data_IF_622002652578
#
_entry.id   IF_622002652578
#
_cell.length_a   1.000
_cell.length_b   1.000
_cell.length_c   1.000
_cell.angle_alpha   90.00
_cell.angle_beta   90.00
_cell.angle_gamma   90.00
#
_symmetry.space_group_name_H-M   'P 1'
#
loop_
_entity.id
_entity.type
_entity.pdbx_description
1 polymer ?
#
# COMPACT_ATOMS: atom_id res chain seq x y z
N UNK A 1 -1.27 -15.59 -8.84
CA UNK A 1 -0.69 -15.37 -7.26
C UNK A 1 -1.09 -13.62 -7.60
N UNK A 2 -1.00 -12.51 -8.32
CA UNK A 2 -1.60 -11.24 -8.30
C UNK A 2 -2.94 -10.96 -8.64
N UNK A 3 -3.82 -12.32 -8.44
CA UNK A 3 -5.17 -12.18 -9.07
C UNK A 3 -5.12 -12.23 -7.26
N UNK A 4 -5.14 -13.14 -6.38
CA UNK A 4 -5.40 -13.08 -5.31
C UNK A 4 -4.90 -12.11 -4.35
N UNK A 5 -3.87 -11.44 -4.42
CA UNK A 5 -3.79 -10.61 -3.39
C UNK A 5 -5.01 -9.11 -3.87
N UNK A 6 -4.86 -8.78 -5.05
CA UNK A 6 -5.91 -7.95 -5.80
C UNK A 6 -7.45 -8.50 -4.75
N UNK A 7 -7.83 -9.66 -5.02
CA UNK A 7 -9.23 -9.69 -4.35
C UNK A 7 -8.85 -10.03 -3.17
N UNK A 8 -8.01 -9.76 -2.05
CA UNK A 8 -7.83 -9.67 -0.73
C UNK A 8 -7.90 -7.79 -0.31
N UNK A 9 -7.00 -7.36 -1.32
CA UNK A 9 -7.05 -5.86 -1.23
C UNK A 9 -8.45 -5.42 -1.28
N UNK A 10 -9.18 -5.82 -2.36
CA UNK A 10 -10.91 -5.56 -2.89
C UNK A 10 -11.75 -5.43 -1.16
N UNK A 11 -11.44 -6.97 -1.04
CA UNK A 11 -11.92 -7.42 0.63
C UNK A 11 -11.55 -6.50 1.70
N UNK A 12 -10.40 -5.98 2.32
CA UNK A 12 -10.30 -5.09 3.13
C UNK A 12 -10.54 -3.52 2.68
N UNK A 13 -10.77 -3.43 1.29
CA UNK A 13 -10.95 -1.74 1.19
C UNK A 13 -11.95 -1.61 1.81
N UNK A 14 -12.17 -0.30 2.27
CA UNK A 14 -13.74 0.35 2.70
C UNK A 14 -14.07 0.87 1.72
N UNK A 15 -15.57 1.22 2.24
CA UNK A 15 -16.39 1.57 0.96
C UNK A 15 -15.91 2.93 0.37
N UNK A 16 -15.01 4.22 1.18
CA UNK A 16 -14.39 5.31 0.77
C UNK A 16 -13.17 4.98 0.27
N UNK A 17 -12.44 4.02 0.17
CA UNK A 17 -11.66 4.09 -0.21
C UNK A 17 -10.97 4.80 -1.61
N UNK A 18 -9.75 5.55 -1.84
CA UNK A 18 -9.27 5.94 -2.93
C UNK A 18 -9.09 4.70 -4.30
N UNK A 19 -8.22 3.77 -3.79
CA UNK A 19 -8.22 2.58 -4.91
C UNK A 19 -9.85 1.41 -4.84
N UNK A 20 -10.52 1.96 -4.30
CA UNK A 20 -11.91 1.19 -4.82
C UNK A 20 -12.41 1.72 -5.87
N UNK A 21 -12.99 0.05 -5.96
CA UNK A 21 -13.20 0.31 -8.00
C UNK A 21 -12.05 1.04 -9.00
N UNK A 22 -10.63 0.84 -8.63
CA UNK A 22 -9.78 0.84 -9.16
C UNK A 22 -9.13 -0.37 -10.29
N UNK A 23 -8.90 -0.54 -11.58
CA UNK A 23 -7.99 -1.46 -11.74
C UNK A 23 -6.60 -1.90 -11.30
N UNK A 24 -6.10 -2.58 -10.13
CA UNK A 24 -5.06 -2.75 -9.53
C UNK A 24 -4.40 -4.19 -10.24
N UNK A 25 -2.80 -4.03 -10.25
CA UNK A 25 -2.51 -5.02 -10.58
C UNK A 25 -1.31 -5.48 -9.47
N UNK A 26 -0.88 -6.42 -8.54
CA UNK A 26 -0.08 -6.59 -7.77
C UNK A 26 1.14 -7.12 -8.44
N UNK A 27 2.25 -6.39 -8.53
CA UNK A 27 3.54 -6.66 -8.97
C UNK A 27 4.85 -7.26 -8.48
N UNK A 28 4.60 -6.59 -7.06
CA UNK A 28 5.30 -7.41 -6.01
C UNK A 28 4.86 -7.69 -4.86
N UNK A 29 5.42 -8.23 -3.92
CA UNK A 29 5.24 -8.07 -2.21
C UNK A 29 6.34 -8.29 -1.88
N UNK A 30 6.35 -7.80 -0.32
CA UNK A 30 7.37 -7.47 0.53
C UNK A 30 7.16 -8.62 1.43
N UNK A 31 8.26 -9.78 1.85
CA UNK A 31 7.51 -10.63 2.32
C UNK A 31 8.33 -10.54 4.16
N UNK A 32 8.76 -9.20 4.43
CA UNK A 32 9.10 -8.95 5.72
C UNK A 32 8.44 -7.96 5.98
N UNK A 33 7.70 -7.00 5.53
CA UNK A 33 6.65 -6.47 5.86
C UNK A 33 5.05 -6.35 5.00
N UNK A 34 4.30 -6.88 5.25
CA UNK A 34 2.99 -7.25 4.59
C UNK A 34 2.48 -6.52 3.61
N UNK A 35 3.37 -5.18 3.16
CA UNK A 35 3.36 -4.34 2.00
C UNK A 35 3.57 -5.34 0.76
N UNK A 36 2.48 -4.70 -0.29
CA UNK A 36 2.16 -4.90 -1.13
C UNK A 36 2.02 -4.22 -2.51
N UNK A 37 2.98 -4.07 -3.45
CA UNK A 37 2.87 -2.96 -4.60
C UNK A 37 2.16 -3.36 -5.71
N UNK A 38 1.07 -2.49 -6.09
CA UNK A 38 0.21 -2.85 -6.54
C UNK A 38 0.38 -1.62 -8.02
N UNK A 39 0.42 -2.30 -9.45
CA UNK A 39 0.57 -1.19 -10.18
C UNK A 39 -1.00 -0.48 -10.85
N UNK A 40 -1.30 0.87 -11.14
CA UNK A 40 -3.19 1.26 -11.31
C UNK A 40 -2.44 0.81 -13.06
N UNK A 41 -2.89 0.16 -13.80
CA UNK A 41 -3.50 -0.01 -15.10
C UNK A 41 -4.50 1.16 -15.84
N UNK A 42 -5.07 1.39 -14.96
CA UNK A 42 -6.14 2.93 -15.55
C UNK A 42 -5.88 4.24 -15.50
N UNK A 43 -4.58 4.38 -15.01
CA UNK A 43 -4.01 5.53 -14.91
C UNK A 43 -2.84 5.32 -14.56
N UNK A 44 -1.92 6.05 -16.22
CA UNK A 44 -0.60 5.91 -16.36
C UNK A 44 0.64 7.07 -15.86
N UNK A 45 1.29 6.99 -15.29
CA UNK A 45 1.97 6.34 -14.49
C UNK A 45 1.83 5.98 -13.07
N UNK A 46 1.01 5.07 -12.26
CA UNK A 46 0.71 5.32 -11.00
C UNK A 46 1.05 4.12 -10.74
N UNK A 47 1.65 3.88 -9.19
CA UNK A 47 1.75 2.80 -8.54
C UNK A 47 1.29 2.84 -6.91
N UNK A 48 0.83 1.60 -6.55
CA UNK A 48 0.43 2.30 -4.78
C UNK A 48 0.68 0.89 -4.03
N UNK A 49 1.78 1.44 -3.07
CA UNK A 49 2.25 0.74 -2.29
C UNK A 49 1.31 0.19 -1.29
N UNK A 50 0.16 -0.79 -0.49
CA UNK A 50 -0.79 -1.16 0.20
C UNK A 50 -0.32 -2.22 1.65
N UNK A 51 -0.18 -1.37 2.92
CA UNK A 51 -0.02 -2.28 3.79
C UNK A 51 -1.25 -3.40 4.00
N UNK A 52 -1.06 -4.74 3.64
CA UNK A 52 -2.14 -5.61 3.77
C UNK A 52 -2.24 -5.67 5.77
N UNK A 53 -3.23 -5.27 6.71
CA UNK A 53 -3.05 -5.49 7.97
C UNK A 53 -3.49 -7.27 8.22
N UNK A 54 -4.39 -7.58 6.82
CA UNK A 54 -4.46 -9.17 7.22
C UNK A 54 -5.67 -8.70 8.40
N UNK A 55 -6.21 -8.24 9.19
CA UNK A 55 -7.19 -8.25 9.84
C UNK A 55 -8.55 -8.06 9.62
N UNK A 56 -8.86 -7.98 8.23
CA UNK A 56 -10.27 -8.20 7.82
C UNK A 56 -10.48 -6.68 7.04
N UNK A 57 -12.38 -6.44 6.82
CA UNK A 57 -12.30 -5.46 6.39
C UNK A 57 -12.54 -4.31 7.93
N UNK A 58 -11.87 -3.06 7.29
CA UNK A 58 -11.64 -2.05 7.97
C UNK A 58 -12.94 -0.98 7.87
N UNK A 59 -13.84 -0.47 9.06
CA UNK A 59 -14.68 0.85 8.59
C UNK A 59 -13.71 1.92 7.76
N UNK A 60 -12.55 1.89 8.72
CA UNK A 60 -11.75 3.63 7.99
C UNK A 60 -11.25 3.36 6.56
N UNK A 61 -11.56 4.80 6.26
CA UNK A 61 -10.81 4.89 4.80
C UNK A 61 -9.43 5.03 4.95
N UNK A 62 -8.68 5.36 6.08
CA UNK A 62 -7.36 5.18 6.15
C UNK A 62 -6.76 4.02 6.10
N UNK A 63 -7.54 2.86 6.16
CA UNK A 63 -6.74 1.64 6.59
C UNK A 63 -7.72 0.56 5.08
N UNK A 64 -6.74 -0.11 5.21
CA UNK A 64 -5.02 -0.47 5.08
C UNK A 64 -4.48 0.76 4.51
N UNK A 65 -3.24 0.79 5.26
CA UNK A 65 -2.18 2.13 4.39
C UNK A 65 -2.02 2.06 3.45
N UNK A 66 -2.21 3.05 2.25
CA UNK A 66 -2.47 3.13 1.41
C UNK A 66 -1.19 4.30 0.78
N UNK A 67 -0.17 4.44 0.43
CA UNK A 67 0.66 5.09 -0.65
C UNK A 67 0.87 5.31 -2.36
N UNK A 68 -0.12 6.08 -2.93
CA UNK A 68 0.21 5.94 -4.24
C UNK A 68 1.60 7.10 -4.43
N UNK A 69 1.85 6.67 -5.47
CA UNK A 69 3.31 6.73 -5.96
C UNK A 69 3.01 6.97 -7.39
N UNK A 70 3.72 8.30 -8.02
CA UNK A 70 3.49 8.84 -9.73
C UNK A 70 4.25 7.74 -10.40
N UNK A 71 5.19 6.63 -10.03
CA UNK A 71 5.93 6.06 -10.54
C UNK A 71 6.45 4.68 -9.80
N UNK A 72 6.70 4.06 -10.63
CA UNK A 72 7.95 2.89 -9.77
C UNK A 72 9.21 3.53 -9.20
N UNK A 73 9.51 4.32 -10.22
CA UNK A 73 11.18 5.14 -9.69
C UNK A 73 10.54 5.88 -8.44
N UNK A 74 9.72 6.96 -8.68
CA UNK A 74 9.30 7.21 -7.35
C UNK A 74 9.21 6.40 -6.14
N UNK A 75 8.18 5.36 -6.55
CA UNK A 75 8.51 4.39 -5.11
C UNK A 75 10.14 3.62 -5.09
N UNK A 76 10.81 3.82 -5.75
CA UNK A 76 11.60 2.97 -5.59
C UNK A 76 12.66 3.88 -4.99
N UNK A 77 12.58 5.39 -4.93
CA UNK A 77 13.34 6.51 -4.40
C UNK A 77 12.62 6.75 -2.94
N UNK A 78 11.53 6.38 -2.54
CA UNK A 78 10.71 7.18 -1.84
C UNK A 78 10.59 5.95 -0.56
N UNK A 79 9.81 4.64 -1.00
CA UNK A 79 9.25 3.06 -0.52
C UNK A 79 10.72 2.55 0.06
N UNK A 80 11.81 2.38 -1.07
CA UNK A 80 12.94 1.54 -0.90
C UNK A 80 14.01 2.19 0.08
N UNK A 81 13.97 3.75 0.69
CA UNK A 81 14.68 4.42 1.55
C UNK A 81 14.38 4.02 2.96
N UNK A 82 15.02 3.39 3.24
CA UNK A 82 14.58 2.42 5.59
C UNK A 82 13.67 3.54 6.06
N UNK A 83 12.38 2.97 6.30
CA UNK A 83 11.60 3.05 7.64
C UNK A 83 13.59 2.47 8.58
N UNK A 84 14.07 3.63 8.99
CA UNK A 84 15.07 3.53 10.05
C UNK A 84 15.26 5.30 10.70
N UNK A 85 13.79 5.85 10.49
CA UNK A 85 14.03 7.14 11.06
C UNK A 85 13.11 7.85 11.99
N UNK A 86 12.37 7.10 12.50
CA UNK A 86 11.16 8.07 13.88
C UNK A 86 10.99 6.84 14.86
N UNK A 87 11.92 6.44 15.40
CA UNK A 87 11.39 6.06 16.96
C UNK A 87 11.86 7.57 17.68
N UNK A 88 11.09 8.55 17.81
CA UNK A 88 11.23 9.90 18.49
C UNK A 88 11.98 9.78 19.61
N UNK A 89 13.16 10.56 19.89
CA UNK A 89 13.59 10.78 21.41
C UNK A 89 12.47 11.43 21.85
N UNK A 90 12.20 11.13 22.76
CA UNK A 90 11.55 11.44 24.15
C UNK A 90 12.08 11.72 24.96
N UNK A 91 13.38 12.29 24.89
CA UNK A 91 13.71 13.07 26.29
C UNK A 91 13.18 14.35 27.06
N UNK A 92 12.91 14.11 27.93
CA UNK A 92 12.53 15.33 29.10
C UNK A 92 11.94 14.30 30.26
N UNK A 93 11.98 15.11 31.29
CA UNK A 93 13.46 15.36 32.09
C UNK A 93 14.08 14.62 33.08
#
# INVERSE_FOLDING_TARGET
>A
MATALAAELERELGPGHPLKNKKVRAVARRFDCDDVLFVLTEEMPSCAVVHLAYAGREKSPKWPDTRIFASLDDWKREGMMPDHNDYHADEVP
#
